data_IF_207006633697
#
_entry.id   IF_207006633697
#
_cell.length_a   1.000
_cell.length_b   1.000
_cell.length_c   1.000
_cell.angle_alpha   90.00
_cell.angle_beta   90.00
_cell.angle_gamma   90.00
#
_symmetry.space_group_name_H-M   'P 1'
#
loop_
_entity.id
_entity.type
_entity.pdbx_description
1 polymer ?
#
# COMPACT_ATOMS: atom_id res chain seq x y z
N UNK A 1 -20.15 10.23 -23.91
CA UNK A 1 -19.40 10.98 -22.14
C UNK A 1 -18.85 9.44 -21.61
N UNK A 2 -17.71 9.33 -22.17
CA UNK A 2 -16.52 8.91 -21.72
C UNK A 2 -16.62 9.50 -20.25
N UNK A 3 -17.19 9.31 -18.92
CA UNK A 3 -16.39 9.73 -17.76
C UNK A 3 -14.98 8.89 -17.61
N UNK A 4 -14.28 9.40 -18.26
CA UNK A 4 -12.71 9.16 -17.46
C UNK A 4 -12.76 8.89 -16.15
N UNK A 5 -12.88 7.72 -15.50
CA UNK A 5 -12.90 7.68 -13.94
C UNK A 5 -11.39 7.84 -13.76
N UNK A 6 -10.83 8.55 -13.04
CA UNK A 6 -9.81 9.18 -12.55
C UNK A 6 -9.95 8.02 -11.48
N UNK A 7 -9.02 6.55 -11.57
CA UNK A 7 -9.02 5.77 -10.81
C UNK A 7 -7.85 6.55 -9.57
N UNK A 8 -7.83 6.90 -8.60
CA UNK A 8 -6.76 7.41 -7.62
C UNK A 8 -6.64 6.39 -7.10
N UNK A 9 -5.13 6.61 -6.90
CA UNK A 9 -4.45 5.49 -6.87
C UNK A 9 -4.37 5.50 -5.10
N UNK A 10 -4.63 4.23 -4.50
CA UNK A 10 -4.84 4.23 -3.15
C UNK A 10 -3.17 4.13 -1.93
N UNK A 11 -2.86 3.09 -2.67
CA UNK A 11 -0.96 2.72 -2.69
C UNK A 11 -0.10 3.04 -3.78
N UNK A 12 0.74 3.02 -2.93
CA UNK A 12 2.05 2.82 -3.89
C UNK A 12 2.79 1.60 -2.82
N UNK A 13 3.83 1.06 -3.41
CA UNK A 13 4.88 0.56 -2.99
C UNK A 13 6.61 0.58 -3.59
N UNK A 14 7.34 0.48 -3.39
CA UNK A 14 8.92 -0.35 -3.50
C UNK A 14 9.33 -1.52 -2.87
N UNK A 15 9.96 -2.44 -3.91
CA UNK A 15 10.40 -3.54 -3.45
C UNK A 15 12.01 -3.28 -3.05
N UNK A 16 12.35 -3.06 -1.84
CA UNK A 16 13.41 -3.05 -2.05
C UNK A 16 14.63 -4.42 -1.45
N UNK A 17 13.79 -5.45 -2.01
CA UNK A 17 14.46 -6.92 -2.16
C UNK A 17 14.33 -7.13 -0.56
N UNK A 18 15.06 -6.84 0.67
CA UNK A 18 14.72 -7.25 1.95
C UNK A 18 13.67 -6.55 3.06
N UNK A 19 13.05 -5.83 1.69
CA UNK A 19 11.54 -4.67 2.47
C UNK A 19 10.97 -4.52 1.27
N UNK A 20 9.86 -4.43 1.98
CA UNK A 20 8.57 -3.97 0.94
C UNK A 20 8.02 -2.28 1.93
N UNK A 21 8.85 -1.25 0.88
CA UNK A 21 7.91 -0.17 1.43
C UNK A 21 6.41 0.36 0.71
N UNK A 22 5.59 0.63 1.81
CA UNK A 22 4.42 0.43 1.42
C UNK A 22 3.57 2.23 1.75
N UNK A 23 3.28 2.80 1.12
CA UNK A 23 2.62 4.11 1.24
C UNK A 23 1.57 4.22 0.88
N UNK A 24 0.73 4.42 1.96
CA UNK A 24 -1.42 4.84 1.65
C UNK A 24 -1.46 6.47 1.07
N UNK A 25 -1.64 6.43 0.40
CA UNK A 25 -1.90 7.73 -0.42
C UNK A 25 -3.42 8.41 -0.37
N UNK A 26 -4.12 8.12 -0.41
CA UNK A 26 -6.01 8.15 0.03
C UNK A 26 -6.00 8.13 1.57
N UNK A 27 -7.17 9.21 2.01
CA UNK A 27 -8.05 8.80 3.24
C UNK A 27 -8.17 7.25 3.63
N UNK A 28 -9.06 6.35 2.61
CA UNK A 28 -9.63 4.70 2.82
C UNK A 28 -8.29 3.99 3.02
N UNK A 29 -7.36 4.63 1.93
CA UNK A 29 -5.95 3.61 2.15
C UNK A 29 -5.18 3.96 3.90
N UNK A 30 -5.30 5.46 4.32
CA UNK A 30 -4.61 5.43 5.06
C UNK A 30 -5.29 4.71 6.65
N UNK A 31 -6.78 4.92 6.43
CA UNK A 31 -7.77 4.28 7.48
C UNK A 31 -7.58 2.97 7.57
N UNK A 32 -7.29 2.26 6.40
CA UNK A 32 -7.63 0.83 5.79
C UNK A 32 -6.25 0.12 6.71
N UNK A 33 -4.91 0.66 6.45
CA UNK A 33 -3.98 0.80 6.81
C UNK A 33 -3.68 0.32 8.01
N UNK A 34 -4.50 1.64 9.04
CA UNK A 34 -4.57 1.56 10.54
C UNK A 34 -5.34 0.75 11.62
N UNK A 35 -6.50 -0.24 10.50
CA UNK A 35 -7.49 -0.84 10.85
C UNK A 35 -7.08 -2.72 10.40
N UNK A 36 -6.08 -2.41 9.28
CA UNK A 36 -5.63 -4.16 8.73
C UNK A 36 -4.37 -4.51 9.19
N UNK A 37 -3.64 -3.40 9.09
CA UNK A 37 -2.15 -3.98 9.66
C UNK A 37 -1.78 -3.29 11.33
N UNK A 38 -0.80 -4.81 11.90
CA UNK A 38 -0.52 -4.59 13.00
C UNK A 38 0.58 -3.92 13.15
N UNK A 39 1.01 -2.79 13.04
CA UNK A 39 2.23 -2.22 12.94
C UNK A 39 3.12 -1.44 14.19
N UNK A 40 4.12 -1.97 14.24
CA UNK A 40 5.14 -1.46 15.29
C UNK A 40 5.88 -0.09 14.73
N UNK A 41 5.73 0.41 15.91
CA UNK A 41 6.35 2.14 15.82
C UNK A 41 7.47 2.20 14.31
N UNK A 42 8.48 1.40 14.82
CA UNK A 42 9.89 1.05 14.01
C UNK A 42 9.62 1.15 12.37
N UNK A 43 8.21 0.72 11.98
CA UNK A 43 7.64 0.11 10.81
C UNK A 43 7.58 1.23 10.12
N UNK A 44 6.85 2.67 10.76
CA UNK A 44 6.70 3.78 9.87
C UNK A 44 7.86 4.30 9.73
N UNK A 45 8.78 4.79 8.33
CA UNK A 45 9.53 6.29 7.99
C UNK A 45 8.84 7.26 7.40
N UNK A 46 8.52 8.36 7.41
CA UNK A 46 8.47 9.21 6.20
C UNK A 46 7.15 9.18 5.53
N UNK A 47 6.14 8.27 6.03
CA UNK A 47 4.78 8.17 5.64
C UNK A 47 4.59 6.46 5.26
N UNK A 48 5.88 5.61 5.00
CA UNK A 48 5.84 4.48 4.56
C UNK A 48 5.50 3.68 5.80
N UNK A 49 5.48 2.40 4.91
CA UNK A 49 5.51 1.26 6.05
C UNK A 49 5.99 0.09 5.41
N UNK A 50 6.46 -0.39 6.64
CA UNK A 50 7.61 -1.40 6.44
C UNK A 50 7.22 -2.92 6.30
N UNK A 51 7.06 -3.68 5.49
CA UNK A 51 6.72 -4.95 5.11
C UNK A 51 7.68 -5.78 4.89
N UNK A 52 6.89 -7.08 5.79
CA UNK A 52 8.12 -8.47 5.39
C UNK A 52 7.89 -8.65 3.63
N UNK A 53 8.66 -9.36 2.81
CA UNK A 53 8.38 -9.30 1.62
C UNK A 53 7.75 -10.52 2.00
N UNK A 54 7.71 -11.48 2.37
CA UNK A 54 6.88 -12.89 2.70
C UNK A 54 5.32 -12.76 3.15
N UNK A 55 5.14 -11.51 3.64
CA UNK A 55 3.82 -11.11 3.92
C UNK A 55 3.07 -10.09 3.03
N UNK A 56 3.60 -9.51 2.26
CA UNK A 56 3.70 -8.76 1.50
C UNK A 56 2.21 -9.05 0.60
N UNK A 57 2.23 -10.16 -0.02
CA UNK A 57 1.64 -10.95 -0.82
C UNK A 57 0.02 -10.92 -0.56
N UNK A 58 -0.18 -11.69 0.90
CA UNK A 58 -0.95 -11.59 1.59
C UNK A 58 -1.85 -10.21 2.20
N UNK A 59 -0.97 -9.45 2.36
CA UNK A 59 -1.21 -7.97 2.67
C UNK A 59 -2.04 -7.23 0.89
N UNK A 60 -1.19 -7.30 0.28
CA UNK A 60 -1.68 -6.94 -1.33
C UNK A 60 -3.35 -7.79 -1.73
N UNK A 61 -3.42 -9.02 -1.26
CA UNK A 61 -4.89 -9.70 -1.60
C UNK A 61 -5.68 -8.99 -0.56
N UNK A 62 -5.35 -8.83 0.78
CA UNK A 62 -6.41 -8.17 1.86
C UNK A 62 -7.09 -6.77 1.08
N UNK A 63 -5.63 -5.76 0.80
CA UNK A 63 -5.95 -4.35 -0.42
C UNK A 63 -6.60 -4.33 -1.24
N UNK A 64 -6.88 -5.79 -2.31
CA UNK A 64 -7.62 -5.41 -3.41
C UNK A 64 -8.88 -6.18 -2.87
N UNK A 65 -8.89 -7.35 -2.29
CA UNK A 65 -10.15 -7.64 -1.85
C UNK A 65 -11.53 -6.59 -1.58
N UNK A 66 -10.53 -5.51 -0.64
CA UNK A 66 -11.24 -4.43 -0.08
C UNK A 66 -11.58 -3.22 -1.01
N UNK A 67 -10.91 -3.71 -2.77
CA UNK A 67 -11.52 -2.79 -3.58
C UNK A 67 -10.26 -1.43 -3.66
N UNK A 68 -9.14 -1.87 -2.96
CA UNK A 68 -8.48 -0.71 -3.01
C UNK A 68 -7.28 -0.92 -4.06
N UNK A 69 -6.52 0.03 -4.79
CA UNK A 69 -5.60 -0.19 -5.35
C UNK A 69 -4.07 0.22 -4.88
N UNK A 70 -3.25 -0.52 -5.92
CA UNK A 70 -1.98 -0.76 -5.66
C UNK A 70 -0.87 -0.44 -6.53
N UNK A 71 -0.19 -0.12 -6.44
CA UNK A 71 0.83 0.30 -7.91
C UNK A 71 2.46 -0.05 -7.07
N UNK A 72 3.43 -0.69 -8.46
CA UNK A 72 4.83 -0.79 -7.77
C UNK A 72 5.39 1.08 -8.41
N UNK A 73 6.21 1.57 -7.89
CA UNK A 73 6.77 2.41 -8.29
C UNK A 73 8.31 2.09 -8.38
N UNK A 74 8.67 0.89 -7.89
CA UNK A 74 10.33 1.02 -8.42
C UNK A 74 10.49 1.10 -10.16
N UNK A 75 11.62 1.78 -10.47
CA UNK A 75 11.32 2.92 -11.40
C UNK A 75 10.61 2.24 -12.87
N UNK A 76 10.35 3.06 -13.27
CA UNK A 76 10.04 2.63 -14.74
C UNK A 76 11.74 2.47 -15.45
#
# INVERSE_FOLDING_TARGET
>A
MDMDTVRFLDFIYRDELSIILVEPLTKPAKRWAKENLILQGYQKIDGWIAIDPQMFEDIREAMTGAGLTLENINGK
#
